data_IF_839459908246
#
_entry.id   IF_839459908246
#
_cell.length_a   1.000
_cell.length_b   1.000
_cell.length_c   1.000
_cell.angle_alpha   90.00
_cell.angle_beta   90.00
_cell.angle_gamma   90.00
#
_symmetry.space_group_name_H-M   'P 1'
#
loop_
_entity.id
_entity.type
_entity.pdbx_description
1 polymer ?
#
# COMPACT_ATOMS: atom_id res chain seq x y z
N UNK A 1 11.28 22.37 4.21
CA UNK A 1 9.98 22.04 3.80
C UNK A 1 8.98 20.79 4.92
N UNK A 2 8.05 21.19 5.27
CA UNK A 2 7.52 20.22 5.83
C UNK A 2 6.11 20.04 5.26
N UNK A 3 5.29 19.06 4.69
CA UNK A 3 4.16 18.69 3.91
C UNK A 3 3.51 17.97 4.08
N UNK A 4 1.98 17.82 4.72
CA UNK A 4 1.39 16.56 5.47
C UNK A 4 -0.52 16.70 4.36
N UNK A 5 -0.86 15.49 4.06
CA UNK A 5 -1.93 15.10 3.74
C UNK A 5 -2.50 13.69 3.36
N UNK A 6 -3.81 13.60 3.59
CA UNK A 6 -4.53 12.83 3.95
C UNK A 6 -4.78 12.37 2.57
N UNK A 7 -4.78 11.21 1.83
CA UNK A 7 -5.15 10.77 0.57
C UNK A 7 -5.91 9.75 1.14
N UNK A 8 -7.05 9.87 0.07
CA UNK A 8 -8.62 8.96 -0.28
C UNK A 8 -8.16 8.39 -1.53
N UNK A 9 -7.94 6.72 -1.44
CA UNK A 9 -7.91 5.69 -2.66
C UNK A 9 -9.43 5.48 -2.57
N UNK A 10 -9.69 5.07 -3.77
CA UNK A 10 -11.12 4.50 -4.14
C UNK A 10 -11.03 3.06 -3.63
N UNK A 11 -11.73 2.45 -3.51
CA UNK A 11 -12.56 1.13 -3.12
C UNK A 11 -11.62 0.41 -4.45
N UNK A 12 -11.28 -0.72 -4.33
CA UNK A 12 -10.75 -1.75 -5.23
C UNK A 12 -10.93 -3.47 -4.52
N UNK A 13 -11.10 -4.38 -5.46
CA UNK A 13 -10.95 -5.37 -5.13
C UNK A 13 -10.12 -5.64 -4.07
N UNK A 14 -9.78 -7.05 -3.37
CA UNK A 14 -9.19 -7.94 -2.87
C UNK A 14 -7.68 -7.87 -4.20
N UNK A 15 -6.21 -7.77 -3.47
CA UNK A 15 -5.55 -7.93 -4.47
C UNK A 15 -4.50 -6.80 -4.39
N UNK A 16 -3.56 -6.94 -5.00
CA UNK A 16 -2.27 -5.92 -4.80
C UNK A 16 -2.95 -4.93 -6.04
N UNK A 17 -2.63 -3.71 -6.01
CA UNK A 17 -2.65 -2.46 -6.79
C UNK A 17 -1.64 -1.43 -7.05
N UNK A 18 -1.22 -1.07 -7.89
CA UNK A 18 -0.55 0.06 -8.39
C UNK A 18 -1.37 1.03 -8.44
N UNK A 19 -0.40 2.31 -7.18
CA UNK A 19 -1.17 3.20 -6.65
C UNK A 19 -0.62 4.57 -6.65
N UNK A 20 0.99 4.21 -7.68
CA UNK A 20 2.34 5.50 -7.91
C UNK A 20 1.18 6.76 -8.15
N UNK A 21 1.21 6.37 -9.45
CA UNK A 21 0.23 7.62 -10.21
C UNK A 21 -0.57 8.16 -9.86
N UNK A 22 -1.81 7.74 -8.70
CA UNK A 22 -3.05 8.16 -7.81
C UNK A 22 -2.03 9.11 -6.87
N UNK A 23 -1.18 8.07 -6.46
CA UNK A 23 0.01 8.89 -4.82
C UNK A 23 0.37 10.40 -5.44
N UNK A 24 0.91 10.31 -6.88
CA UNK A 24 2.06 11.47 -7.40
C UNK A 24 0.68 12.73 -7.74
N UNK A 25 0.01 12.58 -8.20
CA UNK A 25 -1.24 13.49 -8.34
C UNK A 25 -1.76 14.09 -7.63
N UNK A 26 -1.86 13.52 -5.91
CA UNK A 26 -2.40 14.13 -5.16
C UNK A 26 -1.04 14.65 -4.69
N UNK A 27 -0.16 14.79 -4.95
CA UNK A 27 1.08 15.43 -4.30
C UNK A 27 1.81 16.00 -5.15
N UNK A 28 1.50 17.45 -5.48
CA UNK A 28 2.15 18.27 -6.63
C UNK A 28 3.41 18.72 -6.14
N UNK A 29 3.45 18.72 -4.73
CA UNK A 29 4.88 19.52 -3.98
C UNK A 29 5.91 18.82 -4.35
N UNK A 30 5.86 17.50 -4.63
CA UNK A 30 6.77 16.42 -5.09
C UNK A 30 7.93 16.98 -5.97
N UNK A 31 7.48 17.66 -7.09
CA UNK A 31 7.78 18.10 -8.59
C UNK A 31 8.76 19.84 -7.79
N UNK A 32 8.52 20.52 -6.24
CA UNK A 32 9.75 21.26 -5.99
C UNK A 32 10.69 21.14 -5.30
N UNK A 33 11.13 19.68 -5.05
CA UNK A 33 11.66 19.28 -4.03
C UNK A 33 13.33 19.23 -4.61
N UNK A 34 14.03 19.52 -4.46
CA UNK A 34 15.29 18.73 -5.15
C UNK A 34 15.68 17.38 -4.44
N UNK A 35 15.50 17.23 -3.06
CA UNK A 35 16.24 16.91 -2.35
C UNK A 35 14.73 16.36 -1.25
N UNK A 36 14.33 15.26 -0.96
CA UNK A 36 13.36 14.68 0.54
C UNK A 36 13.31 13.71 0.74
N UNK A 37 12.20 13.39 1.26
CA UNK A 37 11.65 12.16 1.36
C UNK A 37 9.76 12.18 1.34
N UNK A 38 9.94 10.86 0.88
CA UNK A 38 7.90 10.81 0.91
C UNK A 38 7.67 9.61 1.88
N UNK A 39 6.92 10.20 2.95
CA UNK A 39 6.74 8.98 3.50
C UNK A 39 5.15 8.64 3.52
N UNK A 40 4.32 7.61 3.27
CA UNK A 40 2.89 6.91 3.33
C UNK A 40 2.93 5.75 4.80
N UNK A 41 1.86 6.29 4.90
CA UNK A 41 0.73 5.50 6.33
C UNK A 41 0.18 5.16 6.06
N UNK A 42 -0.55 4.20 5.70
CA UNK A 42 -1.76 3.55 5.91
C UNK A 42 -2.66 3.43 7.18
N UNK A 43 -3.49 4.18 7.29
CA UNK A 43 -4.67 4.00 8.77
C UNK A 43 -5.35 3.06 8.67
N UNK A 44 -5.31 1.89 7.87
CA UNK A 44 -6.05 0.54 8.05
C UNK A 44 -5.09 -0.68 8.61
N UNK A 45 -6.26 -2.05 9.74
CA UNK A 45 -5.69 -3.29 10.01
C UNK A 45 -5.91 -4.31 8.87
N UNK A 46 -6.52 -3.90 7.97
CA UNK A 46 -6.60 -5.14 6.79
C UNK A 46 -6.34 -4.61 5.52
N UNK A 47 -5.24 -3.71 5.38
CA UNK A 47 -4.53 -3.50 3.98
C UNK A 47 -2.78 -2.94 4.03
N UNK A 48 -2.31 -3.13 3.48
CA UNK A 48 -0.76 -2.55 2.98
C UNK A 48 -0.45 -1.95 2.17
N UNK A 49 0.60 -1.30 2.32
CA UNK A 49 1.73 -0.99 1.88
C UNK A 49 3.03 -1.67 1.20
N UNK A 50 3.22 -1.72 0.20
CA UNK A 50 4.77 -2.06 -0.28
C UNK A 50 5.46 -1.56 -1.78
N UNK A 51 6.22 -1.89 -1.96
CA UNK A 51 7.09 -1.36 -3.04
C UNK A 51 7.39 -2.88 -3.70
N UNK A 52 7.10 -2.95 -5.04
CA UNK A 52 7.32 -3.71 -5.74
C UNK A 52 7.17 -3.56 -7.30
N UNK A 53 7.15 -4.73 -8.33
CA UNK A 53 7.51 -4.47 -10.10
C UNK A 53 6.08 -3.78 -9.92
N UNK A 54 6.29 -2.84 -10.68
CA UNK A 54 5.32 -2.09 -11.89
C UNK A 54 4.69 -2.73 -13.17
N UNK A 55 5.62 -3.52 -14.05
CA UNK A 55 5.54 -3.54 -15.42
C UNK A 55 4.45 -4.64 -15.64
N UNK A 56 5.00 -6.30 -14.61
CA UNK A 56 4.27 -7.71 -15.36
C UNK A 56 3.06 -7.36 -14.56
N UNK A 57 1.61 -7.29 -14.98
CA UNK A 57 0.57 -8.10 -13.82
C UNK A 57 0.85 -8.98 -12.96
N UNK A 58 1.36 -10.13 -14.14
CA UNK A 58 1.63 -11.34 -13.47
C UNK A 58 1.97 -11.38 -11.63
N UNK A 59 2.71 -10.76 -11.56
CA UNK A 59 4.04 -10.37 -9.94
C UNK A 59 2.66 -9.86 -9.31
N UNK A 60 1.98 -9.44 -9.48
CA UNK A 60 0.49 -9.12 -8.45
C UNK A 60 -0.22 -10.27 -7.99
N UNK A 61 -0.73 -11.14 -9.46
CA UNK A 61 -1.65 -11.95 -9.11
C UNK A 61 -0.62 -13.10 -8.58
N UNK A 62 0.49 -13.49 -8.29
CA UNK A 62 1.12 -14.29 -8.04
C UNK A 62 1.54 -14.00 -6.29
N UNK A 63 1.61 -12.79 -6.37
CA UNK A 63 1.67 -12.10 -4.68
C UNK A 63 0.53 -12.72 -3.99
N UNK A 64 -0.59 -12.27 -4.82
CA UNK A 64 -2.29 -12.75 -3.67
C UNK A 64 -2.08 -14.07 -3.80
N UNK A 65 -1.89 -15.07 -4.93
CA UNK A 65 -1.76 -16.37 -5.02
C UNK A 65 -1.36 -16.90 -4.03
N UNK A 66 0.06 -16.60 -3.30
CA UNK A 66 0.71 -16.71 -2.89
C UNK A 66 0.10 -16.51 -0.81
N UNK A 67 0.32 -15.63 -1.05
CA UNK A 67 -0.30 -14.54 0.40
C UNK A 67 -1.58 -15.70 0.85
N UNK A 68 -2.30 -15.86 -0.03
CA UNK A 68 -4.16 -16.49 0.24
C UNK A 68 -3.63 -17.99 0.71
N UNK A 69 -2.42 -18.59 -0.12
CA UNK A 69 -2.09 -19.91 0.75
C UNK A 69 -1.19 -19.69 1.74
N UNK A 70 -0.44 -19.01 1.88
CA UNK A 70 0.73 -18.59 3.01
C UNK A 70 -0.48 -18.29 4.30
N UNK A 71 -1.51 -17.12 4.33
CA UNK A 71 -2.32 -16.85 5.57
C UNK A 71 -3.72 -17.40 5.12
N UNK A 72 -3.76 -18.52 5.36
CA UNK A 72 -5.27 -19.13 4.89
C UNK A 72 -6.52 -18.71 5.30
N UNK A 73 -7.78 -18.64 4.52
CA UNK A 73 -8.86 -18.57 5.92
C UNK A 73 -9.32 -19.69 6.51
N UNK A 74 -10.20 -19.43 7.28
CA UNK A 74 -10.33 -20.55 8.43
C UNK A 74 -9.61 -21.64 8.84
N UNK A 75 -8.09 -21.12 9.40
CA UNK A 75 -7.39 -22.19 10.16
C UNK A 75 -7.79 -22.21 11.23
N UNK A 76 -7.99 -23.33 11.94
CA UNK A 76 -8.69 -23.68 13.23
C UNK A 76 -8.65 -23.03 14.28
N UNK A 77 -7.29 -22.76 14.57
CA UNK A 77 -6.67 -22.25 15.85
C UNK A 77 -7.12 -20.51 15.51
N UNK A 78 -7.57 -20.06 14.53
CA UNK A 78 -8.11 -18.78 14.61
C UNK A 78 -9.03 -18.55 15.43
N UNK A 79 -9.14 -17.36 16.23
CA UNK A 79 -10.27 -16.88 17.44
C UNK A 79 -11.24 -15.57 16.91
N UNK A 80 -10.48 -15.12 15.83
CA UNK A 80 -11.27 -14.00 15.43
C UNK A 80 -12.10 -14.51 14.13
N UNK A 81 -13.13 -14.70 14.11
CA UNK A 81 -13.94 -15.14 13.87
C UNK A 81 -15.15 -14.46 12.92
N UNK A 82 -15.69 -13.48 13.55
CA UNK A 82 -17.02 -12.76 13.32
C UNK A 82 -17.42 -12.10 12.45
N UNK A 83 -16.29 -11.52 11.70
CA UNK A 83 -16.03 -10.62 10.33
C UNK A 83 -16.27 -11.11 9.30
N UNK A 84 -16.17 -12.69 9.28
CA UNK A 84 -16.21 -13.11 7.92
C UNK A 84 -14.94 -13.97 7.86
N UNK A 85 -14.38 -14.67 7.02
CA UNK A 85 -13.44 -15.64 6.61
C UNK A 85 -12.08 -14.90 6.28
N UNK A 86 -12.41 -13.88 5.60
CA UNK A 86 -11.06 -12.87 5.24
C UNK A 86 -10.90 -12.23 6.08
N UNK A 87 -11.19 -11.67 7.15
CA UNK A 87 -10.77 -10.51 8.26
C UNK A 87 -9.07 -11.15 8.86
N UNK A 88 -9.56 -11.94 9.53
CA UNK A 88 -8.46 -12.64 10.63
C UNK A 88 -6.57 -12.76 8.95
N UNK A 89 -7.25 -13.51 8.18
CA UNK A 89 -5.99 -13.55 7.17
C UNK A 89 -5.50 -12.11 6.69
N UNK A 90 -6.22 -11.11 6.32
CA UNK A 90 -6.49 -9.80 6.53
C UNK A 90 -5.56 -9.07 7.59
N UNK A 91 -5.57 -9.03 8.95
CA UNK A 91 -4.98 -8.55 9.66
C UNK A 91 -3.33 -9.48 9.79
N UNK A 92 -3.26 -10.45 9.33
CA UNK A 92 -1.95 -11.26 9.57
C UNK A 92 -1.40 -10.60 8.21
N UNK A 93 -1.99 -10.53 7.10
CA UNK A 93 -1.54 -9.83 6.03
C UNK A 93 -1.03 -8.71 5.96
N UNK A 94 -1.93 -8.11 6.59
CA UNK A 94 -0.93 -6.35 6.92
C UNK A 94 -0.30 -6.02 7.63
N UNK A 95 0.12 -6.91 9.12
CA UNK A 95 1.31 -6.98 9.49
C UNK A 95 2.25 -7.51 8.82
N UNK A 96 2.41 -8.61 7.93
CA UNK A 96 3.42 -8.87 7.61
C UNK A 96 3.90 -7.74 6.55
N UNK A 97 3.20 -7.47 5.04
CA UNK A 97 3.43 -6.97 4.50
C UNK A 97 3.83 -5.24 5.01
N UNK A 98 3.30 -4.60 5.79
CA UNK A 98 3.66 -3.18 6.72
C UNK A 98 2.34 -2.27 6.23
N UNK A 99 2.82 -1.35 7.04
CA UNK A 99 1.78 -0.42 7.23
C UNK A 99 2.56 1.05 6.46
N UNK A 100 3.78 1.22 6.03
CA UNK A 100 4.00 2.39 5.51
C UNK A 100 5.56 2.16 4.66
N UNK A 101 5.84 2.84 3.92
CA UNK A 101 6.62 2.86 3.04
C UNK A 101 7.38 4.64 3.00
N UNK A 102 9.02 4.38 2.66
CA UNK A 102 9.29 5.48 2.74
C UNK A 102 10.23 5.61 1.25
N UNK A 103 9.80 6.55 0.49
CA UNK A 103 10.44 6.70 -0.92
C UNK A 103 11.23 7.95 -0.80
N UNK A 104 12.92 8.20 -1.07
CA UNK A 104 13.24 9.51 -1.41
C UNK A 104 12.95 10.33 -2.82
N UNK A 105 13.10 11.41 -2.31
CA UNK A 105 12.78 12.32 -3.47
C UNK A 105 14.23 12.79 -4.04
N UNK A 106 14.40 13.56 -5.36
CA UNK A 106 15.39 13.57 -6.19
C UNK A 106 14.90 13.92 -7.18
N UNK A 107 15.61 15.46 -7.44
CA UNK A 107 15.25 16.54 -8.89
C UNK A 107 13.68 16.60 -8.78
N UNK A 108 12.68 16.58 -8.12
CA UNK A 108 11.51 17.07 -7.89
C UNK A 108 10.50 14.94 -8.87
N UNK A 109 11.20 14.00 -8.27
CA UNK A 109 10.75 12.77 -8.29
C UNK A 109 11.21 11.98 -7.55
N UNK A 110 10.22 10.97 -7.49
CA UNK A 110 10.26 9.52 -6.45
C UNK A 110 11.19 8.85 -6.95
N UNK A 111 12.20 8.42 -6.41
CA UNK A 111 13.56 7.48 -6.66
C UNK A 111 13.27 6.55 -6.46
N UNK A 112 12.04 6.53 -7.21
CA UNK A 112 11.85 4.90 -7.29
C UNK A 112 13.08 3.96 -8.77
N UNK A 113 13.04 2.82 -8.54
CA UNK A 113 13.63 2.19 -9.43
C UNK A 113 13.08 2.10 -10.55
N UNK A 114 13.60 1.62 -11.93
CA UNK A 114 12.51 1.50 -13.26
C UNK A 114 11.45 0.49 -13.20
N UNK A 115 11.52 -0.21 -12.33
CA UNK A 115 10.57 -1.25 -12.06
C UNK A 115 9.74 -1.31 -10.55
N UNK A 116 10.27 -0.72 -9.85
CA UNK A 116 9.16 0.13 -8.71
C UNK A 116 7.99 0.29 -9.04
N UNK A 117 6.92 -0.07 -8.35
CA UNK A 117 5.74 1.20 -8.00
C UNK A 117 5.18 0.55 -6.72
N UNK A 118 4.58 1.97 -6.12
CA UNK A 118 3.86 1.62 -4.64
C UNK A 118 2.76 0.56 -4.93
N UNK A 119 2.62 -0.59 -3.89
CA UNK A 119 1.57 -1.15 -4.40
C UNK A 119 0.62 -1.00 -2.87
N UNK A 120 -0.40 -1.15 -3.12
CA UNK A 120 -1.89 -1.31 -2.02
C UNK A 120 -2.60 -2.58 -2.32
N UNK A 121 -1.86 -3.10 -0.95
CA UNK A 121 -2.77 -4.34 -0.63
C UNK A 121 -3.89 -4.42 0.18
N UNK A 122 -5.15 -4.87 -0.55
CA UNK A 122 -6.42 -4.98 0.12
C UNK A 122 -6.58 -6.19 0.10
N UNK A 123 -6.85 -6.44 1.19
CA UNK A 123 -6.94 -7.53 2.00
C UNK A 123 -8.49 -8.32 2.79
N UNK A 124 -9.43 -7.28 1.94
CA UNK A 124 -10.46 -7.86 2.69
C UNK A 124 -11.41 -7.89 0.70
N UNK A 125 -12.46 -8.48 1.03
CA UNK A 125 -13.64 -9.44 -0.36
C UNK A 125 -14.15 -7.53 -0.47
N UNK A 126 -14.65 -6.92 0.53
CA UNK A 126 -15.15 -5.52 0.50
C UNK A 126 -14.70 -4.34 1.92
N UNK A 127 -13.42 -4.26 1.74
CA UNK A 127 -12.45 -3.38 1.96
C UNK A 127 -12.93 -1.97 1.77
N UNK A 128 -13.59 -1.66 1.30
CA UNK A 128 -14.00 -0.03 0.94
C UNK A 128 -12.84 0.72 0.77
N UNK A 129 -13.45 2.24 0.79
CA UNK A 129 -11.90 2.92 0.38
C UNK A 129 -11.02 3.21 1.79
N UNK A 130 -9.45 3.40 0.58
CA UNK A 130 -8.66 3.41 1.88
C UNK A 130 -8.04 4.94 2.07
N UNK A 131 -7.49 5.17 3.05
CA UNK A 131 -6.93 6.43 3.67
C UNK A 131 -5.77 6.59 3.70
N UNK A 132 -4.30 7.28 3.37
CA UNK A 132 -3.03 6.83 3.64
C UNK A 132 -2.88 8.70 4.30
N UNK A 133 -2.03 8.53 4.92
CA UNK A 133 -1.70 10.10 4.98
C UNK A 133 -0.13 10.05 4.90
N UNK A 134 0.39 10.97 3.66
CA UNK A 134 1.39 11.17 3.11
C UNK A 134 2.03 12.48 3.74
N UNK A 135 2.90 12.66 4.16
CA UNK A 135 4.07 13.14 4.94
C UNK A 135 5.52 13.46 3.61
N UNK A 136 6.12 14.83 3.29
CA UNK A 136 6.65 15.03 2.58
C UNK A 136 7.68 16.13 3.54
N UNK A 137 8.95 15.62 3.65
CA UNK A 137 10.21 16.62 4.16
C UNK A 137 11.57 16.37 3.18
N UNK A 138 11.61 17.73 2.52
CA UNK A 138 12.92 18.17 1.50
C UNK A 138 12.99 19.53 1.71
N UNK A 139 13.93 20.41 0.80
CA UNK A 139 14.17 21.37 0.32
C UNK A 139 14.30 21.57 -1.25
#
# INVERSE_FOLDING_TARGET
MWAQKTLQLKARSRGFHLITDEIEQQLPQIHELSVGLLHLFIQHTSASLTLNENADPTVRMDMEAHFNKFVPERAPYYQHTYEGDDDMPAHIKASLLGSSVTIPIQNGRLALGTWQGIYLGVHRDFGGSRRIIATINGE
#
